data_IF_598641058802
#
_entry.id   IF_598641058802
#
_cell.length_a   1.000
_cell.length_b   1.000
_cell.length_c   1.000
_cell.angle_alpha   90.00
_cell.angle_beta   90.00
_cell.angle_gamma   90.00
#
_symmetry.space_group_name_H-M   'P 1'
#
loop_
_entity.id
_entity.type
_entity.pdbx_description
1 polymer ?
#
# COMPACT_ATOMS: atom_id res chain seq x y z
N UNK A 1 -23.15 37.38 89.71
CA UNK A 1 -23.58 35.78 89.95
C UNK A 1 -23.49 35.17 88.86
N UNK A 2 -22.80 33.71 89.17
CA UNK A 2 -22.42 32.82 88.27
C UNK A 2 -21.69 32.77 87.09
N UNK A 3 -21.07 32.42 86.02
CA UNK A 3 -20.57 32.68 85.17
C UNK A 3 -20.68 30.50 84.42
N UNK A 4 -21.30 30.46 83.64
CA UNK A 4 -20.91 29.18 82.79
C UNK A 4 -19.98 28.89 81.81
N UNK A 5 -19.00 28.18 82.00
CA UNK A 5 -17.98 27.80 80.67
C UNK A 5 -18.52 26.86 80.42
N UNK A 6 -18.46 26.70 78.22
CA UNK A 6 -18.88 25.90 77.87
C UNK A 6 -17.60 25.80 76.60
N UNK A 7 -16.89 24.20 76.85
CA UNK A 7 -15.79 24.23 76.12
C UNK A 7 -16.51 23.11 75.08
N UNK A 8 -16.58 23.64 73.78
CA UNK A 8 -16.80 23.29 72.66
C UNK A 8 -15.14 22.28 72.13
N UNK A 9 -15.14 21.22 72.19
CA UNK A 9 -14.25 20.67 71.32
C UNK A 9 -14.46 20.70 70.10
N UNK A 10 -13.35 20.83 69.18
CA UNK A 10 -13.46 20.66 67.83
C UNK A 10 -12.57 19.86 67.22
N UNK A 11 -12.95 18.44 67.17
CA UNK A 11 -12.56 17.29 66.22
C UNK A 11 -11.89 17.87 64.64
N UNK A 12 -10.88 17.89 64.31
CA UNK A 12 -10.26 18.36 63.27
C UNK A 12 -10.49 16.93 62.46
N UNK A 13 -11.12 16.21 61.56
CA UNK A 13 -11.16 15.39 60.36
C UNK A 13 -9.59 15.72 59.55
N UNK A 14 -8.99 14.97 59.30
CA UNK A 14 -8.14 15.08 58.35
C UNK A 14 -8.26 14.13 56.87
N UNK A 15 -8.78 14.19 55.80
CA UNK A 15 -9.31 14.62 55.11
C UNK A 15 -7.88 14.24 53.93
N UNK A 16 -7.57 12.57 53.96
CA UNK A 16 -6.30 12.20 53.03
C UNK A 16 -7.14 12.04 51.66
N UNK A 17 -6.73 12.78 50.58
CA UNK A 17 -6.88 13.10 49.55
C UNK A 17 -5.81 12.02 48.54
N UNK A 18 -6.19 11.27 47.95
CA UNK A 18 -5.24 10.01 47.65
C UNK A 18 -5.12 10.83 46.13
N UNK A 19 -3.97 11.62 45.35
CA UNK A 19 -4.24 11.87 44.07
C UNK A 19 -3.94 10.86 43.71
N UNK A 20 -4.61 9.72 42.84
CA UNK A 20 -4.24 9.32 41.20
C UNK A 20 -3.70 9.59 40.62
N UNK A 21 -2.35 9.37 40.25
CA UNK A 21 -1.69 9.60 39.49
C UNK A 21 -2.07 8.48 38.10
N UNK A 22 -2.84 8.66 37.06
CA UNK A 22 -3.45 8.42 36.01
C UNK A 22 -2.60 8.07 34.86
N UNK A 23 -1.43 7.52 35.33
CA UNK A 23 -0.04 7.20 34.24
C UNK A 23 -0.62 6.93 32.84
N UNK A 24 -0.56 7.81 31.75
CA UNK A 24 -0.85 7.83 30.62
C UNK A 24 0.06 7.28 29.82
N UNK A 25 -0.28 6.03 29.85
CA UNK A 25 0.94 5.15 28.76
C UNK A 25 0.43 5.06 27.30
N UNK A 26 1.81 6.19 27.39
CA UNK A 26 1.45 6.68 25.61
C UNK A 26 2.19 5.48 24.54
N UNK A 27 1.49 5.05 24.42
CA UNK A 27 1.68 3.74 23.45
C UNK A 27 2.70 4.56 22.02
N UNK A 28 3.89 4.55 21.98
CA UNK A 28 4.60 4.78 20.75
C UNK A 28 4.61 4.15 20.00
N UNK A 29 3.82 4.62 18.71
CA UNK A 29 3.55 3.57 17.63
C UNK A 29 4.96 4.23 16.68
N UNK A 30 5.28 3.39 15.95
CA UNK A 30 6.46 3.22 15.01
C UNK A 30 6.13 4.34 14.38
N UNK A 31 6.74 5.59 13.97
CA UNK A 31 5.60 6.34 12.82
C UNK A 31 6.30 5.54 11.66
N UNK A 32 6.03 4.93 11.01
CA UNK A 32 6.10 4.36 9.38
C UNK A 32 5.88 5.62 8.72
N UNK A 33 7.02 6.04 7.99
CA UNK A 33 7.11 7.13 6.71
C UNK A 33 6.54 7.02 5.94
N UNK A 34 5.17 7.84 5.59
CA UNK A 34 4.38 7.83 4.61
C UNK A 34 4.85 7.42 3.55
N UNK A 35 4.52 6.41 2.83
CA UNK A 35 5.13 5.74 1.85
C UNK A 35 5.04 6.84 0.58
N UNK A 36 6.89 7.63 -0.50
CA UNK A 36 6.75 8.57 -1.43
C UNK A 36 6.12 8.33 -2.70
N UNK A 37 6.00 6.72 -2.84
CA UNK A 37 5.78 6.23 -4.38
C UNK A 37 5.42 5.13 -4.35
N UNK A 38 4.12 4.50 -5.63
CA UNK A 38 3.99 3.12 -5.76
C UNK A 38 4.41 3.12 -7.05
N UNK A 39 5.42 1.75 -7.32
CA UNK A 39 5.41 1.18 -8.20
C UNK A 39 5.03 0.20 -8.67
N UNK A 40 4.02 0.02 -9.46
CA UNK A 40 3.98 -1.02 -10.08
C UNK A 40 4.66 -1.77 -11.34
N UNK A 41 5.05 -2.86 -11.45
CA UNK A 41 6.48 -3.50 -12.26
C UNK A 41 5.39 -4.66 -12.94
N UNK A 42 4.89 -4.57 -14.43
CA UNK A 42 4.24 -5.70 -15.07
C UNK A 42 5.05 -6.66 -15.71
N UNK A 43 5.14 -8.10 -15.35
CA UNK A 43 6.42 -8.78 -15.38
C UNK A 43 5.73 -10.10 -15.69
N UNK A 44 6.86 -10.73 -15.90
CA UNK A 44 6.50 -12.41 -16.60
C UNK A 44 7.43 -13.40 -16.23
N UNK A 45 7.39 -14.37 -15.97
CA UNK A 45 7.92 -15.78 -15.91
C UNK A 45 8.32 -16.26 -17.17
N UNK A 46 7.29 -15.96 -18.37
CA UNK A 46 8.01 -15.83 -19.72
C UNK A 46 8.43 -14.68 -20.95
N UNK A 47 8.91 -13.68 -19.70
CA UNK A 47 9.76 -12.54 -20.56
C UNK A 47 11.28 -12.45 -20.40
N UNK A 48 11.62 -13.04 -21.18
CA UNK A 48 12.93 -12.91 -21.25
C UNK A 48 14.19 -12.03 -21.05
N UNK A 49 13.40 -10.44 -20.74
CA UNK A 49 13.67 -9.12 -20.90
C UNK A 49 13.59 -8.61 -19.22
N UNK A 50 12.52 -9.47 -18.38
CA UNK A 50 12.05 -9.26 -17.13
C UNK A 50 12.88 -9.53 -16.32
N UNK A 51 14.06 -10.75 -15.90
CA UNK A 51 14.60 -10.54 -15.09
C UNK A 51 15.38 -9.29 -14.45
N UNK A 52 16.27 -8.45 -14.92
CA UNK A 52 16.39 -7.37 -14.87
C UNK A 52 15.95 -6.18 -13.79
N UNK A 53 14.77 -6.34 -14.29
CA UNK A 53 13.58 -4.97 -14.04
C UNK A 53 12.79 -6.05 -12.50
N UNK A 54 12.54 -7.22 -12.17
CA UNK A 54 12.52 -7.74 -11.15
C UNK A 54 13.30 -7.50 -10.35
N UNK A 55 14.65 -7.69 -10.53
CA UNK A 55 15.93 -7.65 -9.53
C UNK A 55 15.81 -6.02 -9.01
N UNK A 56 15.45 -5.13 -10.03
CA UNK A 56 15.69 -3.47 -9.68
C UNK A 56 13.83 -3.33 -8.80
N UNK A 57 12.95 -3.84 -9.16
CA UNK A 57 11.85 -3.87 -8.09
C UNK A 57 12.31 -4.92 -6.62
N UNK A 58 12.88 -5.63 -6.33
CA UNK A 58 13.69 -6.11 -5.26
C UNK A 58 14.59 -5.02 -4.78
N UNK A 59 15.17 -4.26 -5.26
CA UNK A 59 16.02 -3.57 -4.74
C UNK A 59 15.23 -2.15 -4.25
N UNK A 60 13.94 -2.09 -4.56
CA UNK A 60 13.28 -0.87 -4.37
C UNK A 60 12.46 -1.13 -3.44
N UNK A 61 12.02 -2.27 -3.43
CA UNK A 61 11.46 -3.05 -2.13
C UNK A 61 12.14 -3.11 -0.87
N UNK A 62 13.06 -2.78 -0.32
CA UNK A 62 13.64 -2.81 0.44
C UNK A 62 13.78 -1.35 0.86
N UNK A 63 13.52 -0.54 0.07
CA UNK A 63 13.28 1.46 0.52
C UNK A 63 11.60 1.30 1.54
N UNK A 64 11.68 1.39 2.37
CA UNK A 64 10.28 1.87 3.31
C UNK A 64 9.41 2.75 2.58
N UNK A 65 9.81 3.53 2.39
CA UNK A 65 9.84 5.06 1.84
C UNK A 65 9.02 4.96 0.16
N UNK A 66 8.90 3.54 -0.24
CA UNK A 66 8.58 2.80 -1.66
C UNK A 66 7.36 1.65 -1.39
N UNK A 67 6.67 2.09 -1.91
CA UNK A 67 5.89 0.60 -2.39
C UNK A 67 5.90 -0.10 -3.61
N UNK A 68 6.78 -0.92 -3.71
CA UNK A 68 7.25 -1.75 -5.06
C UNK A 68 6.50 -2.64 -4.91
N UNK A 69 6.12 -3.04 -5.88
CA UNK A 69 4.50 -4.71 -6.33
C UNK A 69 4.94 -4.95 -7.32
N UNK A 70 5.41 -6.11 -7.60
CA UNK A 70 5.39 -7.12 -8.64
C UNK A 70 3.51 -7.53 -9.00
N UNK A 71 3.51 -7.40 -10.70
CA UNK A 71 2.02 -7.97 -10.99
C UNK A 71 2.32 -8.50 -12.34
N UNK A 72 2.45 -9.56 -12.26
CA UNK A 72 2.88 -10.72 -12.87
C UNK A 72 1.53 -11.19 -14.07
N UNK A 73 1.87 -10.72 -15.44
CA UNK A 73 0.67 -10.43 -16.00
C UNK A 73 0.63 -12.26 -17.09
N UNK A 74 -0.10 -12.57 -18.01
CA UNK A 74 -0.53 -13.72 -18.47
C UNK A 74 -0.45 -13.81 -19.85
N UNK A 75 -0.47 -13.16 -20.30
CA UNK A 75 -0.02 -12.61 -22.30
C UNK A 75 1.08 -13.62 -22.77
N UNK A 76 1.98 -14.03 -21.75
CA UNK A 76 3.18 -14.42 -22.31
C UNK A 76 2.80 -16.50 -21.99
N UNK A 77 1.84 -16.33 -21.51
CA UNK A 77 1.88 -18.19 -21.15
C UNK A 77 1.59 -19.08 -22.09
N UNK A 78 1.65 -18.21 -24.12
CA UNK A 78 0.96 -19.40 -24.67
C UNK A 78 2.66 -19.66 -25.08
N UNK A 79 3.49 -19.40 -24.83
CA UNK A 79 5.00 -19.65 -24.99
C UNK A 79 5.62 -20.93 -24.33
N UNK A 80 4.86 -21.68 -24.20
CA UNK A 80 4.90 -23.17 -23.95
C UNK A 80 5.51 -23.17 -22.00
N UNK A 81 5.35 -22.04 -20.86
CA UNK A 81 5.25 -22.29 -19.79
C UNK A 81 4.17 -20.78 -19.58
N UNK A 82 3.75 -21.78 -18.48
CA UNK A 82 2.53 -20.51 -17.75
C UNK A 82 3.17 -20.21 -16.48
N UNK A 83 2.77 -18.91 -16.32
CA UNK A 83 3.04 -18.36 -15.14
C UNK A 83 2.72 -18.67 -13.74
N UNK A 84 3.06 -19.45 -13.21
CA UNK A 84 2.57 -19.28 -11.95
C UNK A 84 1.66 -18.48 -10.77
N UNK A 85 2.44 -17.54 -11.28
CA UNK A 85 1.88 -15.93 -10.03
C UNK A 85 1.13 -14.96 -11.28
N UNK A 86 0.81 -15.16 -12.26
CA UNK A 86 -0.15 -14.27 -13.17
C UNK A 86 -1.41 -14.48 -12.73
N UNK A 87 -2.00 -13.07 -12.97
CA UNK A 87 -3.48 -12.98 -13.14
C UNK A 87 -3.55 -12.31 -13.89
N UNK A 88 -4.91 -12.40 -14.56
CA UNK A 88 -5.58 -11.79 -15.96
C UNK A 88 -5.97 -10.59 -15.75
N UNK A 89 -6.01 -10.17 -14.11
CA UNK A 89 -6.67 -8.77 -13.59
C UNK A 89 -5.49 -8.09 -14.02
N UNK A 90 -4.34 -8.27 -13.84
CA UNK A 90 -3.04 -7.46 -14.04
C UNK A 90 -2.88 -6.96 -15.22
N UNK A 91 -2.95 -8.02 -16.50
CA UNK A 91 -3.09 -7.97 -17.90
C UNK A 91 -3.72 -6.32 -18.06
N UNK A 92 -5.21 -6.82 -17.25
CA UNK A 92 -6.47 -5.48 -17.23
C UNK A 92 -6.13 -4.17 -17.28
N UNK A 93 -5.59 -4.53 -15.75
CA UNK A 93 -5.02 -3.39 -15.27
C UNK A 93 -3.64 -2.78 -16.16
N UNK A 94 -3.06 -3.38 -16.76
CA UNK A 94 -1.74 -2.88 -17.91
C UNK A 94 -2.37 -2.06 -18.99
N UNK A 95 -3.24 -2.93 -19.60
CA UNK A 95 -4.16 -1.87 -20.38
C UNK A 95 -5.12 -1.26 -20.55
N UNK A 96 -5.39 -0.78 -18.79
CA UNK A 96 -6.46 0.12 -18.70
C UNK A 96 -5.54 1.32 -18.42
N UNK A 97 -4.22 1.30 -17.91
CA UNK A 97 -3.35 2.23 -17.97
C UNK A 97 -3.18 2.67 -19.48
N UNK A 98 -2.93 2.05 -20.32
CA UNK A 98 -1.92 2.31 -21.70
C UNK A 98 -3.32 2.88 -22.26
N UNK A 99 -4.86 2.82 -21.81
CA UNK A 99 -6.14 2.87 -22.79
C UNK A 99 -6.05 4.59 -22.05
N UNK A 100 -5.69 5.04 -21.07
CA UNK A 100 -5.65 6.12 -20.17
C UNK A 100 -4.69 7.26 -21.13
N UNK A 101 -3.31 6.47 -21.66
CA UNK A 101 -2.13 7.28 -22.13
C UNK A 101 -3.30 7.37 -23.47
N UNK A 102 -3.78 6.73 -24.30
CA UNK A 102 -4.14 6.97 -25.44
C UNK A 102 -2.75 6.32 -26.41
N UNK A 103 -2.22 5.24 -25.90
CA UNK A 103 -1.06 5.02 -26.85
C UNK A 103 -1.09 3.44 -26.72
N UNK A 104 -2.11 2.84 -25.92
CA UNK A 104 -2.03 1.27 -26.20
C UNK A 104 -1.14 0.33 -26.25
N UNK A 105 -0.11 1.02 -25.88
CA UNK A 105 1.10 -0.11 -25.62
C UNK A 105 1.32 -0.63 -24.45
N UNK A 106 1.50 -2.11 -24.37
CA UNK A 106 1.58 -2.79 -23.45
C UNK A 106 2.83 -3.68 -23.94
N UNK A 107 3.73 -3.59 -22.88
CA UNK A 107 5.19 -4.24 -22.91
C UNK A 107 5.68 -5.03 -21.56
N UNK A 108 6.31 -5.96 -21.63
CA UNK A 108 7.06 -6.41 -20.28
C UNK A 108 8.57 -6.16 -20.23
N UNK A 109 9.23 -6.29 -19.37
CA UNK A 109 8.93 -5.18 -18.25
C UNK A 109 8.81 -3.86 -18.15
N UNK A 110 7.31 -3.50 -17.86
CA UNK A 110 6.26 -2.35 -17.97
C UNK A 110 6.38 -1.56 -16.51
N UNK A 111 6.96 -0.35 -16.18
CA UNK A 111 6.83 0.12 -14.48
C UNK A 111 5.78 0.86 -14.98
N UNK A 112 5.07 1.42 -13.67
CA UNK A 112 4.18 2.58 -13.20
C UNK A 112 4.55 3.11 -12.05
N UNK A 113 5.39 4.40 -12.30
CA UNK A 113 4.87 5.01 -11.26
C UNK A 113 3.70 5.90 -10.30
N UNK A 114 2.97 6.17 -9.49
CA UNK A 114 2.55 6.39 -8.77
C UNK A 114 1.20 7.08 -9.80
N UNK A 115 1.04 6.00 -10.88
CA UNK A 115 -0.44 5.51 -11.69
C UNK A 115 -0.63 6.05 -12.89
N UNK A 116 0.85 7.02 -13.04
CA UNK A 116 0.64 8.11 -14.30
C UNK A 116 2.13 7.94 -14.93
N UNK A 117 3.21 7.72 -14.56
CA UNK A 117 4.88 7.61 -15.18
C UNK A 117 4.86 6.39 -15.72
N UNK A 118 5.04 6.13 -16.88
CA UNK A 118 5.61 5.05 -17.85
C UNK A 118 6.96 5.06 -18.06
N UNK A 119 7.62 3.53 -17.58
CA UNK A 119 9.04 3.04 -18.20
C UNK A 119 9.19 2.15 -18.63
N UNK A 120 9.71 1.79 -19.11
CA UNK A 120 10.73 0.24 -19.07
C UNK A 120 11.01 -0.20 -17.72
N UNK A 121 11.04 -1.38 -17.60
CA UNK A 121 11.13 -2.00 -15.80
C UNK A 121 12.51 -1.97 -15.73
N UNK A 122 13.73 -1.91 -16.45
CA UNK A 122 14.76 -2.26 -16.40
C UNK A 122 15.43 -0.65 -16.64
N UNK A 123 15.09 0.38 -17.04
CA UNK A 123 15.05 1.46 -16.93
C UNK A 123 15.55 2.29 -15.38
N UNK A 124 16.59 1.99 -14.60
CA UNK A 124 16.32 2.05 -13.11
C UNK A 124 16.68 3.67 -12.73
N UNK A 125 17.37 4.72 -13.33
CA UNK A 125 17.54 6.11 -13.81
C UNK A 125 16.24 6.85 -13.82
N UNK A 126 15.75 5.75 -14.85
CA UNK A 126 14.47 6.98 -15.11
C UNK A 126 13.18 6.42 -14.07
N UNK A 127 13.22 5.11 -13.28
CA UNK A 127 12.54 4.70 -11.98
C UNK A 127 12.61 5.51 -11.21
N UNK A 128 14.19 5.88 -10.85
CA UNK A 128 14.17 6.67 -9.53
C UNK A 128 14.09 8.12 -9.49
N UNK A 129 14.15 8.45 -10.78
CA UNK A 129 14.31 10.09 -11.47
C UNK A 129 12.19 10.38 -10.95
N UNK A 130 11.58 9.27 -11.67
CA UNK A 130 9.90 9.75 -11.58
C UNK A 130 9.64 9.34 -9.96
N UNK A 131 10.14 8.64 -9.28
CA UNK A 131 9.99 8.79 -7.72
C UNK A 131 10.36 9.63 -7.14
N UNK A 132 11.33 10.41 -7.24
CA UNK A 132 12.31 11.56 -7.00
C UNK A 132 11.19 12.90 -7.54
N UNK A 133 10.72 12.80 -8.34
CA UNK A 133 9.72 13.55 -8.92
C UNK A 133 8.04 13.78 -8.29
N UNK A 134 8.12 12.75 -7.40
CA UNK A 134 6.44 12.52 -6.79
C UNK A 134 6.00 14.26 -6.33
N UNK A 135 6.71 14.16 -5.42
CA UNK A 135 7.15 15.64 -4.80
C UNK A 135 6.47 16.72 -5.39
N UNK A 136 7.07 16.82 -6.64
CA UNK A 136 6.78 18.04 -7.49
C UNK A 136 5.51 18.13 -8.63
N UNK A 137 4.53 16.97 -7.86
CA UNK A 137 3.20 16.67 -9.29
C UNK A 137 2.16 16.94 -7.73
N UNK A 138 1.40 17.90 -8.06
CA UNK A 138 0.26 18.24 -7.40
C UNK A 138 -0.43 17.16 -6.73
N UNK A 139 -1.23 16.71 -5.92
CA UNK A 139 -2.07 15.72 -5.66
C UNK A 139 -1.17 14.45 -4.99
N UNK A 140 -0.19 13.85 -6.29
CA UNK A 140 0.29 12.75 -6.38
C UNK A 140 0.63 12.71 -4.39
N UNK A 141 0.62 11.38 -3.66
CA UNK A 141 0.93 10.87 -2.70
C UNK A 141 0.63 11.61 -1.92
N UNK A 142 -0.32 12.74 -1.80
CA UNK A 142 -0.50 13.75 -0.85
C UNK A 142 -1.76 13.23 -0.24
N UNK A 143 -2.35 12.33 -0.20
CA UNK A 143 -3.58 12.51 0.89
C UNK A 143 -2.92 11.26 1.98
N UNK A 144 -2.94 11.34 3.36
CA UNK A 144 -2.84 10.52 4.33
C UNK A 144 -3.47 8.84 4.09
N UNK A 145 -2.48 8.36 4.45
CA UNK A 145 -3.43 6.76 4.36
C UNK A 145 -3.08 6.01 5.21
N UNK A 146 -3.78 5.70 6.42
CA UNK A 146 -2.94 4.37 7.06
C UNK A 146 -4.25 3.08 7.12
N UNK A 147 -3.33 2.14 7.84
CA UNK A 147 -3.63 0.53 7.88
C UNK A 147 -3.51 -0.11 9.29
N UNK A 148 -4.55 -0.41 9.82
CA UNK A 148 -4.41 -1.44 10.98
C UNK A 148 -4.88 -2.57 10.64
N UNK A 149 -3.92 -3.53 11.67
CA UNK A 149 -4.64 -4.92 11.70
C UNK A 149 -5.10 -5.08 13.20
N UNK A 150 -6.06 -5.24 13.62
CA UNK A 150 -6.58 -5.86 15.10
C UNK A 150 -7.09 -7.23 14.87
N UNK A 151 -6.80 -8.11 15.00
CA UNK A 151 -7.34 -9.46 15.10
C UNK A 151 -7.55 -9.78 14.29
N UNK A 152 -8.99 -10.20 13.88
CA UNK A 152 -9.31 -10.75 12.08
C UNK A 152 -9.53 -9.67 11.21
N UNK A 153 -9.12 -8.11 11.44
CA UNK A 153 -10.02 -7.26 10.48
C UNK A 153 -8.95 -6.37 10.47
N UNK A 154 -9.01 -6.01 9.32
CA UNK A 154 -8.04 -4.44 8.73
C UNK A 154 -9.03 -3.41 8.56
N UNK A 155 -8.61 -2.55 9.23
CA UNK A 155 -9.53 -0.89 9.52
C UNK A 155 -7.78 -0.29 8.43
N UNK A 156 -8.82 0.78 7.54
CA UNK A 156 -8.49 1.38 7.02
C UNK A 156 -8.55 2.82 7.12
N UNK A 157 -8.17 4.15 7.18
CA UNK A 157 -8.51 5.31 7.00
C UNK A 157 -7.61 6.05 6.41
N UNK A 158 -8.54 7.17 5.40
CA UNK A 158 -8.16 7.86 4.64
C UNK A 158 -8.46 9.24 5.01
N UNK A 159 -7.71 10.28 5.17
CA UNK A 159 -7.92 11.64 5.19
C UNK A 159 -8.72 12.40 4.22
N UNK A 160 -8.47 13.36 4.67
CA UNK A 160 -9.53 14.37 3.36
C UNK A 160 -8.52 15.21 2.68
N UNK A 161 -8.45 15.06 1.85
CA UNK A 161 -7.80 15.95 0.43
C UNK A 161 -7.46 17.42 0.80
N UNK A 162 -6.33 17.41 1.23
CA UNK A 162 -5.91 19.14 1.45
C UNK A 162 -5.93 20.31 0.43
N UNK A 163 -6.24 19.52 -0.50
CA UNK A 163 -6.47 20.47 -1.99
C UNK A 163 -7.79 21.18 -2.14
N UNK A 164 -8.30 22.05 -2.01
CA UNK A 164 -9.96 22.76 -2.18
C UNK A 164 -10.26 22.14 -3.08
N UNK A 165 -9.80 21.64 -3.46
CA UNK A 165 -10.75 20.89 -4.82
C UNK A 165 -11.87 20.12 -4.81
N UNK A 166 -13.31 20.37 -4.95
CA UNK A 166 -14.33 20.13 -4.73
C UNK A 166 -14.69 18.81 -5.63
N UNK A 167 -14.00 18.21 -6.79
CA UNK A 167 -13.57 17.53 -7.34
C UNK A 167 -12.76 16.24 -6.96
N UNK A 168 -12.29 16.18 -5.59
CA UNK A 168 -11.68 15.25 -5.52
C UNK A 168 -12.01 13.45 -5.07
N UNK A 169 -11.93 12.70 -5.83
CA UNK A 169 -12.51 11.59 -5.84
C UNK A 169 -11.58 10.38 -6.62
N UNK A 170 -11.81 9.62 -6.25
CA UNK A 170 -10.94 7.95 -6.13
C UNK A 170 -11.35 6.36 -5.36
N UNK A 171 -10.52 5.94 -6.16
CA UNK A 171 -10.69 3.86 -5.38
C UNK A 171 -10.05 3.89 -4.54
N UNK A 172 -10.86 3.03 -3.63
CA UNK A 172 -9.42 2.71 -2.47
C UNK A 172 -9.38 1.51 -2.33
N UNK A 173 -8.30 0.75 -2.83
CA UNK A 173 -8.09 -0.62 -2.86
C UNK A 173 -6.87 -1.15 -2.16
N UNK A 174 -7.38 -2.42 -1.15
CA UNK A 174 -6.54 -3.51 -1.14
C UNK A 174 -5.91 -4.10 -2.05
N UNK A 175 -4.58 -4.36 -1.73
CA UNK A 175 -3.59 -5.90 -2.36
C UNK A 175 -2.94 -6.68 -1.20
N UNK A 176 -3.03 -7.62 -1.18
CA UNK A 176 -2.24 -8.37 -0.35
C UNK A 176 -1.05 -9.62 -1.15
N UNK A 177 -0.08 -9.20 -0.54
CA UNK A 177 1.24 -9.55 -1.13
C UNK A 177 2.43 -10.92 -0.46
N UNK A 178 2.85 -11.90 -1.39
CA UNK A 178 4.35 -12.28 -0.76
C UNK A 178 5.27 -12.00 -1.22
N UNK A 179 6.04 -10.93 -0.37
CA UNK A 179 7.36 -10.80 0.21
C UNK A 179 8.29 -10.77 -0.42
N UNK A 180 8.53 -12.34 -0.44
CA UNK A 180 9.60 -13.32 -1.64
C UNK A 180 9.24 -14.72 -2.29
N UNK A 181 9.28 -14.63 -3.11
CA UNK A 181 8.45 -15.91 -3.54
C UNK A 181 9.82 -16.29 -5.42
N UNK A 182 10.67 -17.67 -4.42
CA UNK A 182 11.27 -18.00 -5.35
C UNK A 182 11.17 -18.82 -6.09
N UNK A 183 11.36 -18.96 -7.84
CA UNK A 183 10.57 -19.70 -8.54
C UNK A 183 11.54 -20.43 -9.57
N UNK A 184 11.52 -21.34 -9.56
CA UNK A 184 12.37 -22.09 -10.79
C UNK A 184 11.28 -22.60 -11.77
N UNK A 185 12.11 -21.46 -12.87
CA UNK A 185 11.54 -21.96 -14.28
C UNK A 185 12.14 -22.96 -15.12
N UNK A 186 10.75 -23.91 -15.35
CA UNK A 186 11.41 -24.96 -16.14
C UNK A 186 11.25 -25.30 -17.78
N UNK A 187 10.38 -24.18 -18.60
CA UNK A 187 10.42 -23.99 -19.93
C UNK A 187 10.44 -22.41 -20.12
N UNK A 188 10.48 -22.37 -21.69
CA UNK A 188 10.50 -20.92 -22.07
C UNK A 188 11.64 -20.33 -22.16
N UNK A 189 11.47 -19.06 -22.40
CA UNK A 189 12.73 -18.34 -22.84
C UNK A 189 14.09 -18.16 -21.31
N UNK A 190 12.99 -17.94 -20.27
CA UNK A 190 14.04 -18.53 -19.22
C UNK A 190 14.07 -19.76 -18.32
N UNK A 191 14.04 -20.75 -19.13
CA UNK A 191 14.26 -21.95 -18.67
C UNK A 191 15.31 -22.24 -18.06
N UNK A 192 15.47 -23.29 -17.08
CA UNK A 192 16.68 -23.62 -16.12
C UNK A 192 17.25 -22.31 -15.24
N UNK A 193 16.59 -20.84 -14.98
CA UNK A 193 16.67 -20.12 -14.45
C UNK A 193 15.82 -20.03 -12.60
N UNK A 194 16.59 -19.61 -11.79
CA UNK A 194 15.82 -19.50 -10.86
C UNK A 194 15.91 -17.86 -10.63
N UNK A 195 14.32 -17.70 -10.70
CA UNK A 195 14.25 -15.93 -10.39
C UNK A 195 13.53 -15.75 -9.06
N UNK A 196 13.78 -14.72 -8.27
CA UNK A 196 13.19 -14.45 -6.92
C UNK A 196 12.17 -12.77 -7.18
N UNK A 197 10.95 -13.27 -7.22
CA UNK A 197 9.99 -12.04 -7.37
C UNK A 197 9.65 -11.64 -5.69
N UNK A 198 9.70 -10.22 -5.92
CA UNK A 198 9.54 -9.58 -4.48
C UNK A 198 8.23 -8.89 -4.66
N UNK A 199 7.43 -8.61 -2.89
CA UNK A 199 6.11 -8.04 -3.26
C UNK A 199 4.92 -8.64 -4.65
N UNK A 200 4.67 -9.47 -4.71
CA UNK A 200 4.15 -10.53 -5.75
C UNK A 200 2.56 -9.85 -5.18
N UNK A 201 1.42 -9.12 -5.64
CA UNK A 201 0.45 -9.12 -5.49
C UNK A 201 -0.02 -10.44 -5.67
N UNK A 202 -1.09 -10.90 -4.47
CA UNK A 202 -2.01 -11.94 -4.76
C UNK A 202 -3.25 -11.94 -4.74
N UNK A 203 -3.74 -10.83 -4.27
CA UNK A 203 -5.06 -10.44 -4.40
C UNK A 203 -4.99 -8.56 -4.78
N UNK A 204 -5.72 -8.22 -5.05
CA UNK A 204 -6.44 -7.14 -5.74
C UNK A 204 -8.09 -6.76 -5.39
N UNK A 205 -8.33 -5.76 -4.18
CA UNK A 205 -9.67 -5.98 -4.23
C UNK A 205 -10.04 -4.38 -3.97
N UNK A 206 -11.50 -3.44 -4.63
CA UNK A 206 -11.44 -2.00 -4.48
C UNK A 206 -12.52 -3.06 -3.03
N UNK A 207 -11.99 -1.93 -2.48
CA UNK A 207 -12.98 -1.92 -0.70
C UNK A 207 -14.08 -0.63 -0.50
N UNK A 208 -14.04 0.40 -1.59
CA UNK A 208 -14.76 1.33 -1.34
C UNK A 208 -14.39 2.65 -2.33
N UNK A 209 -15.25 3.58 -2.48
CA UNK A 209 -14.96 5.33 -3.14
C UNK A 209 -14.78 6.14 -1.89
N UNK A 210 -14.01 6.88 -2.65
CA UNK A 210 -13.43 8.33 -1.80
C UNK A 210 -13.77 9.36 -2.47
N UNK A 211 -14.18 10.45 -1.63
CA UNK A 211 -14.57 11.50 -2.55
C UNK A 211 -14.43 12.81 -2.26
N UNK A 212 -12.58 12.63 -1.60
CA UNK A 212 -12.01 14.04 -1.10
C UNK A 212 -12.48 14.20 0.38
N UNK A 213 -13.34 13.60 1.00
CA UNK A 213 -13.54 13.58 2.25
C UNK A 213 -12.94 12.25 3.21
N UNK A 214 -12.75 12.49 4.48
CA UNK A 214 -12.04 11.39 5.28
C UNK A 214 -13.06 10.60 5.23
N UNK A 215 -12.52 9.24 5.05
CA UNK A 215 -13.61 7.85 4.81
C UNK A 215 -12.67 6.92 5.89
N UNK A 216 -13.21 5.41 6.14
CA UNK A 216 -13.06 4.51 6.79
C UNK A 216 -13.55 2.96 6.34
N UNK A 217 -13.15 2.03 6.15
CA UNK A 217 -13.26 1.19 6.09
C UNK A 217 -12.72 -0.20 6.36
N UNK A 218 -13.43 -0.88 6.51
CA UNK A 218 -12.69 -2.09 7.74
C UNK A 218 -13.21 -3.31 6.86
N UNK A 219 -12.45 -4.49 6.85
CA UNK A 219 -12.61 -5.61 6.04
C UNK A 219 -11.88 -7.12 6.62
N UNK A 220 -12.19 -8.02 6.74
CA UNK A 220 -12.20 -9.21 7.25
C UNK A 220 -11.04 -9.46 6.60
N UNK A 221 -9.89 -9.75 7.48
CA UNK A 221 -8.57 -10.24 7.54
C UNK A 221 -8.37 -11.45 6.05
N UNK A 222 -9.58 -12.61 6.13
CA UNK A 222 -9.53 -13.67 5.35
C UNK A 222 -10.33 -13.01 3.64
N UNK A 223 -10.26 -12.02 3.45
CA UNK A 223 -11.04 -11.61 2.09
C UNK A 223 -9.32 -11.35 1.55
N UNK A 224 -8.24 -10.95 1.71
CA UNK A 224 -7.21 -11.25 1.10
C UNK A 224 -5.98 -11.80 2.02
N UNK A 225 -6.13 -12.98 3.20
CA UNK A 225 -5.44 -13.96 3.67
C UNK A 225 -5.45 -14.92 1.81
N UNK A 226 -4.09 -15.27 2.14
CA UNK A 226 -3.86 -16.33 1.42
C UNK A 226 -2.68 -17.33 1.90
N UNK A 227 -2.37 -18.14 1.39
CA UNK A 227 -1.31 -18.80 1.65
C UNK A 227 0.00 -18.56 1.51
N UNK A 228 0.99 -18.23 1.57
CA UNK A 228 2.40 -17.41 1.48
C UNK A 228 2.03 -15.71 1.13
N UNK A 229 0.70 -15.46 1.95
CA UNK A 229 0.90 -13.67 2.32
C UNK A 229 1.01 -13.33 3.47
N UNK A 230 2.25 -12.27 3.02
CA UNK A 230 3.12 -11.54 4.54
C UNK A 230 2.60 -10.15 4.66
N UNK A 231 2.16 -9.53 3.68
CA UNK A 231 1.66 -8.29 4.22
C UNK A 231 -0.21 -7.65 3.16
N UNK A 232 0.08 -6.31 3.25
CA UNK A 232 -0.82 -6.02 2.77
C UNK A 232 -0.54 -4.18 2.36
N UNK A 233 -1.09 -3.96 1.15
CA UNK A 233 -0.75 -2.50 0.94
C UNK A 233 -2.64 -1.81 0.75
N UNK A 234 -2.51 -1.03 1.11
CA UNK A 234 -3.87 -0.11 0.63
C UNK A 234 -3.37 1.24 0.05
N UNK A 235 -3.83 1.62 -1.11
CA UNK A 235 -3.79 2.81 -1.84
C UNK A 235 -5.05 3.65 -2.48
N UNK A 236 -5.22 4.25 -2.50
CA UNK A 236 -6.23 5.31 -3.08
C UNK A 236 -5.92 6.17 -4.66
N UNK A 237 -6.60 5.58 -5.28
CA UNK A 237 -6.23 5.59 -6.85
C UNK A 237 -7.40 6.83 -7.73
N UNK A 238 -6.82 7.95 -8.24
CA UNK A 238 -7.64 9.21 -9.34
C UNK A 238 -8.41 7.82 -10.06
N UNK A 239 -9.31 8.16 -10.48
CA UNK A 239 -10.29 7.69 -11.30
C UNK A 239 -11.19 6.60 -11.07
N UNK A 240 -11.01 5.09 -11.69
CA UNK A 240 -11.30 3.94 -11.50
C UNK A 240 -10.24 2.75 -12.22
N UNK A 241 -11.26 1.67 -11.96
CA UNK A 241 -10.64 0.40 -12.61
C UNK A 241 -10.38 0.52 -14.29
N UNK A 242 -11.16 1.30 -15.15
CA UNK A 242 -10.82 1.16 -16.56
C UNK A 242 -10.51 2.24 -16.82
N UNK A 243 -10.56 3.00 -16.12
CA UNK A 243 -9.53 4.42 -16.08
C UNK A 243 -8.79 4.86 -14.78
N UNK A 244 -7.65 4.04 -14.66
CA UNK A 244 -6.69 4.62 -13.58
C UNK A 244 -6.13 5.97 -13.93
N UNK A 245 -5.86 6.85 -12.56
CA UNK A 245 -4.97 8.13 -12.90
C UNK A 245 -4.50 7.89 -11.72
N UNK A 246 -3.78 9.06 -11.18
CA UNK A 246 -2.91 8.99 -10.11
C UNK A 246 -2.59 8.19 -8.88
N UNK A 247 -1.88 7.85 -8.22
CA UNK A 247 -2.03 7.38 -7.06
C UNK A 247 -2.02 8.84 -5.79
N UNK A 248 -2.96 8.77 -5.00
CA UNK A 248 -3.27 10.16 -4.34
C UNK A 248 -2.73 9.61 -3.18
N UNK A 249 -2.60 8.68 -2.19
CA UNK A 249 -2.05 7.66 -1.00
C UNK A 249 -2.06 6.60 -0.78
N UNK A 250 -1.22 5.86 -0.26
CA UNK A 250 -0.86 4.60 0.34
C UNK A 250 -0.25 4.06 1.59
N UNK A 251 -0.48 3.21 2.02
CA UNK A 251 -0.10 2.49 3.25
C UNK A 251 0.54 0.93 2.79
N UNK A 252 1.21 0.53 3.80
CA UNK A 252 1.21 -0.98 3.59
C UNK A 252 1.57 -1.09 5.34
N UNK A 253 1.25 -2.29 5.74
CA UNK A 253 1.26 -3.47 6.64
C UNK A 253 1.63 -4.54 6.53
N UNK A 254 2.77 -5.40 7.80
CA UNK A 254 2.34 -6.76 7.70
C UNK A 254 1.38 -7.03 8.25
N UNK A 255 1.49 -8.60 7.74
CA UNK A 255 0.09 -9.34 8.50
C UNK A 255 0.44 -10.28 9.63
N UNK A 256 1.98 -10.48 9.90
CA UNK A 256 2.57 -10.96 11.04
C UNK A 256 3.69 -10.60 12.04
#
# INVERSE_FOLDING_TARGET
MMAYHSNSRWSGALVSGALGVCAIVAIIRPAHADPRAVVELFTSQGCSSCPPADKILGELAKDPSVIALSMPIDYWDYLGWKDTLADARFSARQKAYSHMRGDRDVYTPQVIVNGSVRLIGSDRAGIEGAIGDTKKTDGVMSVPVSMTLAGKQISVSVAASSTASTEAHGEVWICSISKTVPISIGRGENSGRQVTYYNVVRNLLKIGDWNGSSGNWTIPLESISREGVDAAVVYVQDGNRDKPGAMLGAAYTSLH
#
